data_IF_710053973810
#
_entry.id   IF_710053973810
#
_cell.length_a   1.000
_cell.length_b   1.000
_cell.length_c   1.000
_cell.angle_alpha   90.00
_cell.angle_beta   90.00
_cell.angle_gamma   90.00
#
_symmetry.space_group_name_H-M   'P 1'
#
loop_
_entity.id
_entity.type
_entity.pdbx_description
1 polymer ?
#
# COMPACT_ATOMS: atom_id res chain seq x y z
N UNK A 1 8.79 -7.28 -8.28
CA UNK A 1 7.79 -7.33 -7.48
C UNK A 1 7.14 -6.34 -6.94
N UNK A 2 6.19 -6.33 -6.35
CA UNK A 2 5.30 -4.55 -6.34
C UNK A 2 4.51 -4.78 -4.99
N UNK A 3 4.43 -3.99 -4.16
CA UNK A 3 3.68 -3.63 -2.85
C UNK A 3 2.67 -2.16 -3.10
N UNK A 4 1.22 -2.68 -3.01
CA UNK A 4 0.20 -1.89 -3.58
C UNK A 4 -0.36 -1.63 -1.93
N UNK A 5 -0.32 -0.34 -1.89
CA UNK A 5 -1.10 0.45 -0.55
C UNK A 5 -2.44 1.17 -1.00
N UNK A 6 -2.99 0.50 -0.20
CA UNK A 6 -4.74 1.14 -0.75
C UNK A 6 -5.27 1.32 0.41
N UNK A 7 -6.36 2.55 0.34
CA UNK A 7 -6.75 2.44 1.92
C UNK A 7 -8.55 2.65 2.21
N UNK A 8 -9.29 2.53 3.27
CA UNK A 8 -10.34 1.87 3.42
C UNK A 8 -11.51 2.59 2.76
N UNK A 9 -11.25 4.60 2.95
CA UNK A 9 -12.34 5.39 2.38
C UNK A 9 -11.39 5.46 0.86
N UNK A 10 -10.58 5.47 0.51
CA UNK A 10 -9.66 5.85 -1.01
C UNK A 10 -11.20 5.60 -2.43
N UNK A 11 -11.82 6.16 -2.79
CA UNK A 11 -12.21 5.99 -4.14
C UNK A 11 -11.34 5.09 -4.89
N UNK A 12 -10.07 4.84 -5.05
CA UNK A 12 -9.37 4.16 -6.00
C UNK A 12 -9.37 3.08 -5.27
N UNK A 13 -9.67 2.35 -3.79
CA UNK A 13 -9.24 1.28 -3.33
C UNK A 13 -9.21 0.22 -4.25
N UNK A 14 -10.44 -0.09 -4.71
CA UNK A 14 -11.03 -1.38 -5.27
C UNK A 14 -10.24 -1.96 -6.77
N UNK A 15 -10.01 -0.50 -7.07
CA UNK A 15 -8.71 -0.49 -8.59
C UNK A 15 -7.54 -1.03 -8.37
N UNK A 16 -7.10 -0.29 -7.25
CA UNK A 16 -5.77 -1.25 -6.39
C UNK A 16 -5.78 -2.53 -5.91
N UNK A 17 -6.49 -2.92 -5.42
CA UNK A 17 -7.05 -4.17 -5.39
C UNK A 17 -6.42 -5.24 -6.03
N UNK A 18 -7.89 -4.69 -7.16
CA UNK A 18 -7.91 -5.17 -8.90
C UNK A 18 -6.52 -5.04 -9.62
N UNK A 19 -5.83 -4.08 -9.80
CA UNK A 19 -4.27 -4.14 -10.40
C UNK A 19 -3.07 -5.02 -9.62
N UNK A 20 -3.16 -5.15 -8.64
CA UNK A 20 -2.53 -6.15 -7.73
C UNK A 20 -2.97 -7.39 -8.05
N UNK A 21 -4.12 -8.05 -7.72
CA UNK A 21 -4.66 -9.36 -8.28
C UNK A 21 -4.13 -9.74 -9.76
N UNK A 22 -4.49 -9.08 -10.82
CA UNK A 22 -4.24 -8.96 -12.34
C UNK A 22 -2.29 -9.05 -12.40
N UNK A 23 -1.63 -8.51 -11.55
CA UNK A 23 -0.24 -8.68 -11.49
C UNK A 23 -0.07 -10.47 -11.15
N UNK A 24 -0.70 -10.95 -9.76
CA UNK A 24 -0.23 -11.66 -9.12
C UNK A 24 -1.02 -13.10 -10.62
N UNK A 25 -2.38 -13.42 -10.93
CA UNK A 25 -2.68 -13.69 -12.29
C UNK A 25 -1.41 -13.60 -13.42
N UNK A 26 -0.51 -12.69 -13.28
CA UNK A 26 0.36 -12.73 -14.52
C UNK A 26 2.14 -13.09 -13.82
N UNK A 27 1.78 -13.98 -12.44
CA UNK A 27 2.92 -14.46 -12.15
C UNK A 27 3.99 -13.53 -11.59
N UNK A 28 3.33 -12.21 -11.20
CA UNK A 28 4.59 -10.83 -10.58
C UNK A 28 3.85 -11.34 -9.12
N UNK A 29 4.82 -11.11 -8.07
CA UNK A 29 4.63 -11.50 -6.29
C UNK A 29 4.62 -10.76 -6.14
N UNK A 30 3.10 -10.14 -5.78
CA UNK A 30 2.30 -9.09 -4.97
C UNK A 30 1.94 -8.86 -4.10
N UNK A 31 2.72 -8.30 -2.94
CA UNK A 31 1.82 -7.88 -1.39
C UNK A 31 0.59 -6.52 -2.02
N UNK A 32 -0.20 -7.06 -1.20
CA UNK A 32 -1.41 -6.02 -0.77
C UNK A 32 -1.60 -5.53 -0.09
N UNK A 33 -1.75 -4.22 0.85
CA UNK A 33 -2.23 -4.05 2.18
C UNK A 33 -3.48 -2.86 1.96
N UNK A 34 -3.99 -3.10 2.91
CA UNK A 34 -5.51 -1.65 3.24
C UNK A 34 -5.46 -1.33 4.35
N UNK A 35 -5.60 -0.39 4.25
CA UNK A 35 -4.82 0.88 5.73
C UNK A 35 -6.87 1.05 6.11
N UNK A 36 -7.44 0.47 7.39
CA UNK A 36 -8.96 0.16 7.09
C UNK A 36 -9.29 1.68 7.78
N UNK A 37 -9.00 2.55 8.25
CA UNK A 37 -9.23 3.51 8.97
C UNK A 37 -8.57 4.96 8.13
N UNK A 38 -7.78 4.58 6.85
CA UNK A 38 -7.11 5.88 6.23
C UNK A 38 -8.35 6.20 5.08
N UNK A 39 -7.27 7.61 4.38
CA UNK A 39 -8.48 8.16 3.57
C UNK A 39 -7.18 8.38 2.33
N UNK A 40 -7.84 8.25 1.39
CA UNK A 40 -6.99 8.84 -0.25
C UNK A 40 -5.63 9.78 -0.12
N UNK A 41 -4.32 9.52 -0.38
CA UNK A 41 -3.21 10.29 0.34
C UNK A 41 -2.68 10.61 1.56
N UNK A 42 -3.28 9.49 2.64
CA UNK A 42 -2.76 9.64 4.05
C UNK A 42 -1.48 9.18 4.25
N UNK A 43 -0.47 8.94 3.03
CA UNK A 43 1.16 8.57 3.21
C UNK A 43 1.59 9.76 3.37
N UNK A 44 1.08 11.34 2.68
CA UNK A 44 1.83 12.16 2.85
C UNK A 44 1.53 13.17 4.09
N UNK A 45 0.77 12.41 4.97
CA UNK A 45 -0.01 13.18 6.50
C UNK A 45 1.05 12.51 7.87
N UNK A 46 2.14 12.28 7.43
CA UNK A 46 2.64 11.33 8.42
C UNK A 46 3.56 12.18 9.27
N UNK A 47 3.80 13.55 9.08
CA UNK A 47 4.48 14.28 9.50
C UNK A 47 3.44 15.02 10.56
N UNK A 48 2.30 14.45 10.79
CA UNK A 48 1.38 15.55 11.56
C UNK A 48 0.22 14.27 12.19
N UNK A 49 0.02 13.24 11.23
CA UNK A 49 -1.11 12.03 11.56
C UNK A 49 -0.33 10.72 12.19
N UNK A 50 -0.02 10.65 13.64
CA UNK A 50 1.25 9.48 14.24
C UNK A 50 0.78 8.05 13.32
N UNK A 51 -0.81 7.49 13.37
CA UNK A 51 -1.11 6.17 12.88
C UNK A 51 -1.00 6.24 11.33
N UNK A 52 -0.51 6.89 10.53
CA UNK A 52 0.31 6.70 9.27
C UNK A 52 1.72 6.32 9.54
N UNK A 53 2.27 6.14 10.33
CA UNK A 53 3.20 6.10 10.54
C UNK A 53 3.55 4.43 10.20
N UNK A 54 3.48 3.60 10.82
CA UNK A 54 3.62 2.01 10.58
C UNK A 54 3.50 2.28 8.89
N UNK A 55 2.15 2.89 8.24
CA UNK A 55 2.23 2.52 6.62
C UNK A 55 3.86 2.75 6.13
N UNK A 56 4.41 4.16 6.27
CA UNK A 56 5.38 4.74 6.00
C UNK A 56 6.44 3.60 6.00
N UNK A 57 6.75 2.98 7.04
CA UNK A 57 7.54 2.09 7.67
C UNK A 57 7.54 0.73 7.03
N UNK A 58 6.07 0.50 6.62
CA UNK A 58 6.21 -0.86 6.15
C UNK A 58 6.42 -0.75 4.71
N UNK A 59 6.06 0.41 4.08
CA UNK A 59 6.46 0.54 2.52
C UNK A 59 8.24 1.26 2.29
N UNK A 60 8.70 1.37 3.47
CA UNK A 60 10.19 1.31 3.56
C UNK A 60 10.66 0.16 3.76
N UNK A 61 10.35 -0.64 3.64
CA UNK A 61 10.89 -2.30 5.05
C UNK A 61 10.50 -3.19 3.50
N UNK A 62 9.06 -2.60 2.74
CA UNK A 62 9.19 -3.59 1.34
C UNK A 62 9.81 -2.87 0.36
N UNK A 63 10.36 -1.69 0.43
CA UNK A 63 11.52 -1.32 -0.56
C UNK A 63 12.95 -1.83 -0.37
N UNK A 64 12.90 -1.80 0.67
CA UNK A 64 14.47 -2.34 1.39
C UNK A 64 14.75 -4.33 0.76
N UNK A 65 13.73 -4.62 1.61
CA UNK A 65 13.98 -5.94 0.80
C UNK A 65 13.42 -6.00 -0.61
N UNK A 66 13.12 -5.78 -1.06
CA UNK A 66 12.90 -6.12 -3.05
C UNK A 66 14.26 -5.30 -3.49
N UNK A 67 15.55 -4.79 -3.08
CA UNK A 67 16.67 -4.28 -3.71
C UNK A 67 17.80 -4.97 -2.78
N UNK A 68 17.68 -5.55 -1.61
CA UNK A 68 18.29 -6.08 -1.08
C UNK A 68 18.72 -7.84 -1.20
#
# INVERSE_FOLDING_TARGET
PAYIVTAQFDPLRDEGRMYGEKMRAAGVPVEIVNYETMIHGFLTMGGIVDAVKPAIEAAGKAVKKALS
#
